data_IF_361231418733
#
_entry.id   IF_361231418733
#
_cell.length_a   1.000
_cell.length_b   1.000
_cell.length_c   1.000
_cell.angle_alpha   90.00
_cell.angle_beta   90.00
_cell.angle_gamma   90.00
#
_symmetry.space_group_name_H-M   'P 1'
#
loop_
_entity.id
_entity.type
_entity.pdbx_description
1 polymer ?
#
# COMPACT_ATOMS: atom_id res chain seq x y z
N UNK A 1 -3.33 -18.39 -12.16
CA UNK A 1 -3.60 -17.15 -11.10
C UNK A 1 -3.47 -16.52 -11.52
N UNK A 2 -4.65 -14.96 -11.23
CA UNK A 2 -4.35 -13.73 -11.58
C UNK A 2 -4.26 -12.61 -10.57
N UNK A 3 -3.52 -11.93 -10.36
CA UNK A 3 -3.01 -10.89 -9.22
C UNK A 3 -2.97 -9.80 -9.51
N UNK A 4 -3.81 -8.80 -9.07
CA UNK A 4 -4.10 -6.99 -9.23
C UNK A 4 -3.30 -6.20 -8.11
N UNK A 5 -2.23 -5.69 -8.51
CA UNK A 5 -1.62 -4.48 -8.58
C UNK A 5 -2.07 -3.39 -7.73
N UNK A 6 -2.63 -2.43 -6.79
CA UNK A 6 -3.18 -1.73 -6.48
C UNK A 6 -1.79 -0.74 -5.54
N UNK A 7 -1.56 0.29 -6.95
CA UNK A 7 -0.33 1.38 -6.39
C UNK A 7 1.10 1.07 -7.46
N UNK A 8 1.32 1.24 -8.68
CA UNK A 8 2.11 0.39 -9.28
C UNK A 8 3.36 1.51 -9.03
N UNK A 9 4.07 1.51 -8.04
CA UNK A 9 5.51 2.26 -7.29
C UNK A 9 6.21 1.34 -7.41
N UNK A 10 7.90 1.76 -6.91
CA UNK A 10 8.87 1.18 -6.83
C UNK A 10 8.72 -0.80 -6.19
N UNK A 11 8.18 -0.62 -4.65
CA UNK A 11 7.76 -1.84 -4.50
C UNK A 11 6.83 -2.87 -5.11
N UNK A 12 5.97 -2.31 -5.78
CA UNK A 12 5.11 -3.18 -6.68
C UNK A 12 5.69 -3.75 -7.53
N UNK A 13 6.53 -2.73 -8.69
CA UNK A 13 7.85 -3.24 -9.71
C UNK A 13 8.32 -4.45 -8.96
N UNK A 14 8.93 -4.34 -8.07
CA UNK A 14 10.08 -5.32 -7.58
C UNK A 14 8.95 -6.62 -7.07
N UNK A 15 7.99 -6.28 -6.34
CA UNK A 15 7.37 -7.26 -6.09
C UNK A 15 6.80 -8.09 -7.89
N UNK A 16 6.74 -7.48 -8.40
CA UNK A 16 6.03 -7.84 -9.73
C UNK A 16 7.41 -8.66 -10.40
N UNK A 17 8.68 -8.36 -10.44
CA UNK A 17 9.74 -9.18 -10.86
C UNK A 17 9.62 -10.14 -10.52
N UNK A 18 9.31 -10.91 -8.64
CA UNK A 18 9.03 -11.55 -8.09
C UNK A 18 8.16 -13.02 -8.76
N UNK A 19 6.83 -12.12 -9.08
CA UNK A 19 5.56 -12.52 -9.49
C UNK A 19 5.63 -13.38 -10.81
N UNK A 20 6.40 -12.46 -11.51
CA UNK A 20 6.41 -12.99 -13.42
C UNK A 20 7.30 -13.39 -13.38
N UNK A 21 7.32 -15.08 -14.51
CA UNK A 21 6.12 -15.17 -15.06
C UNK A 21 4.75 -15.91 -14.42
N UNK A 22 5.29 -16.53 -13.45
CA UNK A 22 4.57 -17.24 -12.44
C UNK A 22 2.93 -17.24 -12.36
N UNK A 23 2.84 -15.60 -12.26
CA UNK A 23 0.79 -15.28 -12.12
C UNK A 23 1.13 -13.89 -13.33
N UNK A 24 -0.69 -14.25 -13.64
CA UNK A 24 -0.80 -12.81 -14.45
C UNK A 24 -0.70 -11.81 -13.52
N UNK A 25 -0.26 -10.62 -13.84
CA UNK A 25 0.26 -9.40 -13.45
C UNK A 25 -1.21 -8.47 -14.06
N UNK A 26 -2.02 -7.74 -13.10
CA UNK A 26 -2.59 -6.68 -13.87
C UNK A 26 -2.05 -5.71 -12.67
N UNK A 27 -2.06 -4.45 -13.14
CA UNK A 27 -1.97 -3.08 -12.42
C UNK A 27 -2.95 -1.98 -12.47
N UNK A 28 -3.15 -1.11 -11.62
CA UNK A 28 -3.79 -0.33 -11.29
C UNK A 28 -3.29 0.91 -11.34
N UNK A 29 -3.55 1.84 -12.49
CA UNK A 29 -3.17 3.14 -12.59
C UNK A 29 -3.98 3.95 -13.10
N UNK A 30 -3.38 5.50 -13.02
CA UNK A 30 -4.68 6.60 -13.15
C UNK A 30 -3.96 7.16 -14.34
N UNK A 31 -2.33 7.19 -14.61
CA UNK A 31 -2.08 7.55 -15.71
C UNK A 31 -1.55 6.64 -17.00
N UNK A 32 -2.38 7.16 -18.10
CA UNK A 32 -1.93 6.52 -19.54
C UNK A 32 -0.82 5.86 -19.72
N UNK A 33 0.30 7.54 -19.51
CA UNK A 33 2.06 7.06 -19.76
C UNK A 33 2.32 5.84 -18.94
N UNK A 34 1.86 5.20 -18.20
CA UNK A 34 2.74 4.46 -17.29
C UNK A 34 2.50 3.13 -17.84
N UNK A 35 1.72 3.30 -19.12
CA UNK A 35 1.17 1.58 -19.83
C UNK A 35 2.45 1.26 -20.41
N UNK A 36 3.52 1.37 -21.03
CA UNK A 36 4.41 1.21 -21.31
C UNK A 36 5.22 0.48 -20.46
N UNK A 37 5.64 1.47 -19.44
CA UNK A 37 6.64 0.92 -18.06
C UNK A 37 5.92 -0.42 -17.04
N UNK A 38 4.45 -0.44 -17.11
CA UNK A 38 3.74 -1.41 -16.19
C UNK A 38 4.16 -2.78 -17.57
N UNK A 39 4.08 -2.63 -18.99
CA UNK A 39 3.87 -3.83 -19.54
C UNK A 39 5.43 -4.69 -20.15
N UNK A 40 6.51 -3.69 -19.48
CA UNK A 40 7.91 -3.93 -19.39
C UNK A 40 8.51 -4.38 -18.36
N UNK A 41 7.21 -4.79 -17.14
CA UNK A 41 7.70 -5.18 -16.33
C UNK A 41 6.42 -6.30 -15.95
N UNK A 42 6.11 -6.70 -17.08
CA UNK A 42 4.87 -8.02 -17.10
C UNK A 42 3.32 -7.89 -16.70
N UNK A 43 3.31 -6.44 -16.12
CA UNK A 43 1.94 -6.22 -16.21
C UNK A 43 1.01 -6.02 -16.92
N UNK A 44 0.17 -6.47 -17.05
CA UNK A 44 -1.15 -5.89 -17.82
C UNK A 44 -1.55 -4.33 -17.10
N UNK A 45 -1.53 -3.35 -17.70
CA UNK A 45 -2.00 -1.79 -17.31
C UNK A 45 -3.62 -1.66 -17.04
N UNK A 46 -4.70 -1.60 -15.97
CA UNK A 46 -5.81 -0.95 -15.74
C UNK A 46 -5.93 0.34 -15.65
N UNK A 47 -6.27 1.15 -16.50
CA UNK A 47 -6.68 2.48 -16.38
C UNK A 47 -7.41 2.67 -15.08
N UNK A 48 -7.49 3.58 -14.19
CA UNK A 48 -8.58 4.10 -12.85
C UNK A 48 -8.12 4.66 -12.15
N UNK A 49 -8.72 5.49 -11.07
CA UNK A 49 -8.24 6.40 -10.07
C UNK A 49 -8.57 6.17 -9.14
N UNK A 50 -8.23 5.66 -7.48
CA UNK A 50 -8.61 5.35 -6.69
C UNK A 50 -9.48 6.75 -5.78
N UNK A 51 -8.93 7.84 -6.55
CA UNK A 51 -10.15 8.86 -6.10
C UNK A 51 -11.21 9.35 -6.86
N UNK A 52 -11.48 8.42 -8.30
CA UNK A 52 -12.50 7.88 -8.61
C UNK A 52 -13.83 7.29 -8.97
N UNK A 53 -14.51 6.58 -8.36
CA UNK A 53 -14.89 5.72 -8.31
C UNK A 53 -15.38 4.52 -9.50
N UNK A 54 -15.92 6.11 -10.17
CA UNK A 54 -16.37 5.85 -11.50
C UNK A 54 -15.48 4.89 -12.53
N UNK A 55 -14.40 5.43 -11.95
CA UNK A 55 -12.81 4.84 -12.77
C UNK A 55 -12.62 3.69 -13.01
N UNK A 56 -13.21 2.52 -11.46
CA UNK A 56 -12.72 1.31 -11.31
C UNK A 56 -14.14 0.61 -11.35
N UNK A 57 -14.37 0.95 -12.28
CA UNK A 57 -15.56 -0.29 -13.40
C UNK A 57 -15.18 -1.19 -13.63
N UNK A 58 -13.68 -0.98 -13.92
CA UNK A 58 -13.25 -2.18 -15.39
C UNK A 58 -12.49 -2.94 -13.98
N UNK A 59 -12.34 -2.88 -12.93
CA UNK A 59 -12.00 -4.24 -12.04
C UNK A 59 -13.41 -4.88 -12.00
N UNK A 60 -13.60 -5.62 -12.70
CA UNK A 60 -14.33 -7.23 -12.78
C UNK A 60 -14.37 -8.28 -13.19
N UNK A 61 -12.74 -8.36 -13.52
CA UNK A 61 -11.85 -9.82 -13.15
C UNK A 61 -12.03 -10.44 -11.84
N UNK A 62 -12.56 -11.10 -11.30
CA UNK A 62 -12.15 -11.62 -9.50
C UNK A 62 -10.42 -11.86 -9.84
N UNK A 63 -9.70 -11.48 -9.34
CA UNK A 63 -8.22 -11.19 -8.92
C UNK A 63 -8.42 -12.63 -7.85
N UNK A 64 -7.42 -13.29 -8.32
CA UNK A 64 -7.22 -14.22 -6.87
C UNK A 64 -6.76 -14.17 -5.73
N UNK A 65 -5.53 -12.27 -5.77
CA UNK A 65 -5.00 -12.00 -5.22
C UNK A 65 -4.68 -10.00 -5.50
N UNK A 66 -5.12 -9.20 -4.42
CA UNK A 66 -4.79 -7.91 -4.47
C UNK A 66 -3.88 -7.70 -3.64
N UNK A 67 -2.69 -7.19 -4.38
CA UNK A 67 -1.54 -6.09 -3.23
C UNK A 67 -1.66 -4.93 -3.27
N UNK A 68 -1.89 -4.59 -2.43
CA UNK A 68 -2.26 -2.61 -2.09
C UNK A 68 -1.69 -2.38 -1.26
N UNK A 69 -0.59 -1.61 -2.60
CA UNK A 69 0.78 -0.42 -2.28
C UNK A 69 0.10 0.80 -2.04
N UNK A 70 -0.93 1.22 -2.61
CA UNK A 70 -0.95 2.61 -2.75
C UNK A 70 -1.11 3.36 -1.47
N UNK A 71 -0.63 4.46 -1.07
CA UNK A 71 -0.77 5.47 -0.15
C UNK A 71 -1.92 5.61 -0.03
N UNK A 72 -2.50 5.92 1.44
CA UNK A 72 -3.84 6.76 1.45
C UNK A 72 -3.67 8.17 0.56
N UNK A 73 -5.22 9.00 0.89
CA UNK A 73 -4.96 10.01 0.43
C UNK A 73 -3.43 10.96 1.41
N UNK A 74 -3.65 12.45 0.77
CA UNK A 74 -2.61 13.01 1.74
C UNK A 74 -3.26 13.82 2.67
N UNK A 75 -4.86 14.17 2.55
CA UNK A 75 -5.85 14.98 3.80
C UNK A 75 -6.78 14.00 3.91
N UNK A 76 -7.98 14.62 5.16
CA UNK A 76 -8.66 13.87 5.43
C UNK A 76 -7.97 13.16 6.49
N UNK A 77 -9.30 12.61 7.64
CA UNK A 77 -8.96 11.77 8.41
C UNK A 77 -9.49 10.04 8.42
N UNK A 78 -9.77 9.92 6.70
CA UNK A 78 -9.92 8.45 6.82
C UNK A 78 -9.26 7.95 5.30
N UNK A 79 -8.91 6.75 4.87
CA UNK A 79 -8.54 6.03 3.57
C UNK A 79 -9.92 6.09 2.76
N UNK A 80 -9.93 7.09 1.90
CA UNK A 80 -11.05 7.07 1.22
C UNK A 80 -10.87 6.26 0.11
N UNK A 81 -9.41 6.20 -0.64
CA UNK A 81 -9.23 5.16 -1.92
C UNK A 81 -9.14 3.82 -1.72
N UNK A 82 -9.08 3.48 -0.22
CA UNK A 82 -9.23 1.72 0.07
C UNK A 82 -10.77 1.77 0.59
N UNK A 83 -11.47 2.90 0.37
CA UNK A 83 -12.84 2.62 0.50
C UNK A 83 -13.08 2.60 -0.42
N UNK A 84 -13.13 3.42 -1.68
CA UNK A 84 -13.14 3.07 -3.04
C UNK A 84 -13.28 1.97 -3.96
N UNK A 85 -11.77 1.02 -3.33
CA UNK A 85 -11.34 0.61 -3.80
C UNK A 85 -12.27 -1.20 -3.55
N UNK A 86 -12.71 -1.15 -2.27
CA UNK A 86 -13.28 -2.56 -1.58
C UNK A 86 -15.12 -2.18 -2.01
N UNK A 87 -15.62 -1.02 -2.20
CA UNK A 87 -16.63 -0.92 -2.89
C UNK A 87 -16.81 -1.48 -4.54
N UNK A 88 -15.66 -1.22 -4.92
CA UNK A 88 -15.51 -1.24 -6.96
C UNK A 88 -15.49 -2.81 -6.56
N UNK A 89 -14.39 -3.51 -5.97
CA UNK A 89 -14.59 -4.93 -5.77
C UNK A 89 -15.93 -5.63 -5.74
N UNK A 90 -16.62 -5.10 -4.66
CA UNK A 90 -17.50 -5.91 -4.09
C UNK A 90 -18.72 -5.29 -5.22
N UNK A 91 -18.81 -4.19 -5.58
CA UNK A 91 -19.71 -3.77 -6.99
C UNK A 91 -19.78 -4.81 -7.61
N UNK A 92 -18.64 -4.65 -8.34
CA UNK A 92 -18.23 -5.80 -9.72
C UNK A 92 -18.10 -7.40 -9.27
N UNK A 93 -18.79 -7.92 -7.46
CA UNK A 93 -18.62 -9.15 -7.54
C UNK A 93 -17.28 -9.51 -7.66
N UNK A 94 -16.10 -8.98 -7.99
CA UNK A 94 -15.17 -9.39 -8.11
C UNK A 94 -13.82 -9.65 -6.91
N UNK A 95 -14.83 -10.58 -5.84
CA UNK A 95 -14.43 -10.74 -3.92
C UNK A 95 -12.76 -11.68 -5.01
N UNK A 96 -11.61 -11.14 -3.67
CA UNK A 96 -10.33 -11.43 -4.25
C UNK A 96 -9.94 -12.98 -3.26
N UNK A 97 -9.61 -13.92 -3.11
CA UNK A 97 -9.22 -14.85 -2.27
C UNK A 97 -8.39 -14.41 -1.37
N UNK A 98 -7.26 -13.83 -1.65
CA UNK A 98 -6.42 -13.24 -0.70
C UNK A 98 -6.19 -11.73 -1.04
N UNK A 99 -5.80 -10.99 0.22
CA UNK A 99 -6.37 -9.19 0.08
C UNK A 99 -4.79 -9.25 0.94
N UNK A 100 -3.74 -8.54 0.03
CA UNK A 100 -2.34 -7.86 0.63
C UNK A 100 -2.31 -6.61 0.71
N UNK A 101 -2.33 -6.05 2.13
CA UNK A 101 -2.23 -4.71 2.60
C UNK A 101 -0.99 -3.70 3.48
N UNK A 102 0.06 -3.28 2.14
CA UNK A 102 0.94 -2.71 2.98
C UNK A 102 0.24 -0.93 3.69
N UNK A 103 0.41 -1.62 5.34
CA UNK A 103 0.25 -0.19 6.15
C UNK A 103 1.83 0.15 6.96
N UNK A 104 1.47 0.64 7.78
CA UNK A 104 3.08 1.49 8.35
C UNK A 104 3.46 0.68 9.74
N UNK A 105 4.59 0.88 9.95
CA UNK A 105 4.73 0.30 11.83
C UNK A 105 4.12 1.83 12.50
N UNK A 106 3.94 2.92 11.76
CA UNK A 106 3.59 4.34 12.49
C UNK A 106 1.99 4.29 13.21
N UNK A 107 1.46 2.90 12.64
CA UNK A 107 0.39 3.04 13.33
C UNK A 107 0.19 2.32 14.60
N UNK A 108 1.41 2.05 15.37
CA UNK A 108 1.97 1.81 16.95
C UNK A 108 2.27 3.52 17.87
N UNK A 109 2.43 4.38 16.77
CA UNK A 109 2.78 5.31 17.20
C UNK A 109 4.27 5.55 17.95
N UNK A 110 4.61 6.09 19.04
CA UNK A 110 6.24 6.26 19.69
C UNK A 110 6.15 5.10 20.37
N UNK A 111 6.93 3.92 20.77
CA UNK A 111 7.23 2.54 21.47
C UNK A 111 8.28 3.22 22.34
N UNK A 112 9.08 4.61 22.56
CA UNK A 112 10.08 4.61 23.16
C UNK A 112 11.41 3.45 22.74
N UNK A 113 11.90 3.08 21.62
CA UNK A 113 12.71 1.78 21.41
C UNK A 113 12.53 0.64 21.93
N UNK A 114 11.64 0.41 22.02
CA UNK A 114 10.92 -0.99 22.84
C UNK A 114 10.56 -2.02 21.37
N UNK A 115 10.28 -3.07 21.63
CA UNK A 115 10.30 -4.25 20.99
C UNK A 115 8.68 -4.47 20.88
N UNK A 116 8.20 -4.14 19.42
CA UNK A 116 6.92 -4.25 19.03
C UNK A 116 6.30 -5.57 18.61
N UNK A 117 5.31 -6.23 18.99
CA UNK A 117 4.57 -7.26 18.53
C UNK A 117 3.17 -6.89 17.72
N UNK A 118 3.15 -7.32 16.58
CA UNK A 118 2.16 -7.55 16.12
C UNK A 118 0.45 -7.44 16.84
N UNK A 119 0.43 -8.17 17.92
CA UNK A 119 -0.69 -7.55 18.70
C UNK A 119 -0.94 -6.48 19.34
N UNK A 120 0.35 -5.36 19.71
CA UNK A 120 0.51 -4.59 20.39
C UNK A 120 -1.22 -3.36 19.80
N UNK A 121 -1.66 -2.89 21.11
CA UNK A 121 -2.16 -1.84 20.70
C UNK A 121 -2.26 -0.55 19.76
N UNK A 122 -3.01 -0.67 18.43
CA UNK A 122 -2.28 0.68 17.61
C UNK A 122 -2.58 1.99 18.56
N UNK A 123 -1.85 3.14 18.10
CA UNK A 123 -1.55 4.56 19.07
C UNK A 123 -0.96 5.51 18.03
N UNK A 124 -2.25 5.56 16.82
CA UNK A 124 -1.68 6.30 15.93
C UNK A 124 -1.81 7.86 16.08
N UNK A 125 -0.32 8.50 15.83
CA UNK A 125 -0.66 9.93 16.42
C UNK A 125 -0.59 11.06 15.45
N UNK A 126 0.08 10.52 13.74
CA UNK A 126 0.20 11.14 13.13
C UNK A 126 -1.26 10.98 11.91
N UNK A 127 -1.66 12.72 11.72
CA UNK A 127 -2.60 11.93 10.33
C UNK A 127 -3.00 10.77 9.30
N UNK A 128 -1.09 10.64 8.84
CA UNK A 128 -0.92 9.46 8.31
C UNK A 128 -1.02 8.04 8.69
N UNK A 129 -0.82 8.07 9.77
CA UNK A 129 -1.23 6.70 10.67
C UNK A 129 -2.30 6.40 10.84
N UNK A 130 -3.04 7.46 11.32
CA UNK A 130 -4.49 7.32 11.43
C UNK A 130 -5.55 7.02 10.65
N UNK A 131 -5.23 7.54 9.17
CA UNK A 131 -5.22 7.15 7.81
C UNK A 131 -5.49 5.73 7.66
N UNK A 132 -4.03 5.05 7.94
CA UNK A 132 -3.76 3.33 7.94
C UNK A 132 -4.55 2.67 8.97
N UNK A 133 -5.18 3.18 10.45
CA UNK A 133 -5.48 2.96 11.29
C UNK A 133 -6.78 2.23 10.30
N UNK A 134 -7.74 3.63 10.19
CA UNK A 134 -8.94 3.56 9.71
C UNK A 134 -8.77 2.60 8.50
N UNK A 135 -7.53 2.60 7.11
CA UNK A 135 -8.02 1.16 6.28
C UNK A 135 -7.87 0.12 6.87
N UNK A 136 -6.96 -0.29 7.46
CA UNK A 136 -7.00 -1.78 8.17
C UNK A 136 -8.15 -1.98 8.99
N UNK A 137 -9.15 -1.36 9.58
CA UNK A 137 -9.70 -1.65 10.23
C UNK A 137 -11.23 -1.91 9.39
N UNK A 138 -11.63 -0.98 8.37
CA UNK A 138 -11.98 -1.22 7.42
C UNK A 138 -11.66 -2.37 6.37
N UNK A 139 -10.74 -2.69 6.22
CA UNK A 139 -10.24 -4.29 5.17
C UNK A 139 -10.61 -5.18 6.06
N UNK A 140 -10.23 -5.05 7.58
CA UNK A 140 -11.10 -6.50 8.30
C UNK A 140 -12.37 -6.69 8.29
N UNK A 141 -13.02 -6.00 8.59
CA UNK A 141 -14.44 -5.92 8.76
C UNK A 141 -14.93 -6.03 7.20
N UNK A 142 -14.40 -5.38 6.02
CA UNK A 142 -14.34 -6.06 4.58
C UNK A 142 -14.24 -7.44 4.28
N UNK A 143 -12.84 -8.07 5.05
CA UNK A 143 -12.59 -9.14 4.39
C UNK A 143 -13.70 -10.36 4.91
N UNK A 144 -13.53 -9.96 6.72
CA UNK A 144 -14.19 -11.08 7.44
C UNK A 144 -15.88 -11.10 6.89
N UNK A 145 -16.74 -10.19 5.93
CA UNK A 145 -17.84 -10.28 5.54
C UNK A 145 -17.79 -10.82 4.35
N UNK A 146 -16.75 -10.76 3.31
CA UNK A 146 -16.30 -11.54 2.10
C UNK A 146 -15.67 -12.64 1.98
N UNK A 147 -15.10 -13.27 3.39
CA UNK A 147 -14.65 -14.29 3.11
C UNK A 147 -13.12 -14.45 3.03
N UNK A 148 -12.55 -13.01 2.83
CA UNK A 148 -11.19 -12.77 1.97
C UNK A 148 -10.44 -13.06 3.16
N UNK A 149 -9.55 -13.83 2.87
CA UNK A 149 -7.61 -14.11 3.65
C UNK A 149 -7.19 -12.64 3.43
N UNK A 150 -7.18 -11.88 4.90
CA UNK A 150 -6.62 -10.57 4.64
C UNK A 150 -5.08 -10.69 5.38
N UNK A 151 -3.78 -10.37 4.82
CA UNK A 151 -2.44 -9.97 5.35
C UNK A 151 -2.39 -8.29 5.32
N UNK A 152 -2.30 -8.23 7.00
CA UNK A 152 -1.45 -6.30 6.54
C UNK A 152 0.18 -6.49 7.46
N UNK A 153 0.66 -5.91 6.30
CA UNK A 153 2.01 -5.75 6.64
C UNK A 153 2.34 -4.66 6.91
N UNK A 154 2.77 -4.03 7.88
CA UNK A 154 2.90 -2.86 8.98
C UNK A 154 4.45 -2.64 8.43
N UNK A 155 4.75 -2.13 7.23
CA UNK A 155 6.18 -1.88 6.86
C UNK A 155 6.68 -0.52 7.62
N UNK A 156 8.00 -0.57 8.32
CA UNK A 156 8.83 0.75 8.38
C UNK A 156 8.86 1.58 7.60
N UNK A 157 9.87 2.66 7.68
CA UNK A 157 10.61 3.08 6.49
C UNK A 157 11.44 2.15 5.27
N UNK A 158 10.82 2.14 4.12
CA UNK A 158 11.23 1.40 3.48
C UNK A 158 12.17 2.47 2.51
N UNK A 159 13.31 1.72 2.27
CA UNK A 159 14.51 2.14 1.57
C UNK A 159 14.86 1.54 0.59
N UNK A 160 15.65 1.90 -0.80
CA UNK A 160 16.49 1.38 -1.47
C UNK A 160 17.23 2.22 -1.96
N UNK A 161 18.71 1.37 -2.42
CA UNK A 161 20.04 2.63 -3.04
C UNK A 161 18.69 3.71 -3.89
N UNK A 162 17.83 3.41 -5.07
CA UNK A 162 17.62 4.56 -5.67
C UNK A 162 16.30 5.60 -4.87
N UNK A 163 16.31 5.09 -3.58
CA UNK A 163 15.07 6.08 -1.96
C UNK A 163 15.83 6.29 -1.21
N UNK A 164 17.30 6.72 -1.37
CA UNK A 164 17.88 7.12 -0.48
C UNK A 164 17.63 8.87 -0.25
N UNK A 165 17.69 9.49 0.64
CA UNK A 165 17.22 10.50 0.84
C UNK A 165 18.72 11.62 0.36
N UNK A 166 19.27 11.44 -0.44
CA UNK A 166 20.29 12.01 -1.02
C UNK A 166 20.50 13.41 -1.49
N UNK A 167 19.06 14.07 -1.97
CA UNK A 167 18.89 15.41 -2.22
C UNK A 167 18.64 16.54 -0.92
N UNK A 168 18.13 15.88 0.18
CA UNK A 168 17.94 16.60 1.10
C UNK A 168 19.35 16.34 2.03
N UNK A 169 20.22 15.86 2.39
CA UNK A 169 21.87 15.76 2.59
C UNK A 169 22.18 16.47 1.54
N UNK A 170 22.14 17.10 0.39
CA UNK A 170 22.91 17.86 -0.61
C UNK A 170 22.52 19.28 -0.34
N UNK A 171 21.11 19.25 0.01
CA UNK A 171 20.43 20.60 0.52
C UNK A 171 21.01 21.18 1.64
N UNK A 172 21.91 20.41 2.52
CA UNK A 172 21.71 20.85 4.26
C UNK A 172 20.89 20.25 4.93
N UNK A 173 19.57 20.08 4.45
CA UNK A 173 18.51 19.67 5.29
C UNK A 173 18.88 19.66 6.58
N UNK A 174 18.49 20.31 7.76
CA UNK A 174 18.66 20.14 9.27
C UNK A 174 18.36 18.75 9.49
N UNK A 175 19.37 18.22 10.79
CA UNK A 175 18.94 16.93 11.09
C UNK A 175 18.42 17.21 12.27
N UNK A 176 17.83 16.13 13.25
CA UNK A 176 17.73 16.28 14.90
C UNK A 176 18.69 16.75 15.67
N UNK A 177 18.45 17.16 16.69
CA UNK A 177 19.03 17.34 17.18
C UNK A 177 19.34 16.15 18.34
N UNK A 178 20.61 15.53 19.12
CA UNK A 178 20.60 14.24 19.89
C UNK A 178 19.40 13.98 21.06
N UNK A 179 19.16 14.92 21.62
CA UNK A 179 17.93 15.03 22.54
C UNK A 179 16.59 14.96 21.73
N UNK A 180 16.33 15.59 20.70
CA UNK A 180 15.18 15.31 20.03
C UNK A 180 15.19 14.14 19.02
N UNK A 181 16.71 13.20 19.04
CA UNK A 181 16.65 12.31 18.26
C UNK A 181 15.54 10.63 18.66
N UNK A 182 15.41 10.39 17.17
CA UNK A 182 13.74 9.35 17.82
C UNK A 182 14.22 7.87 17.14
N UNK A 183 13.65 6.83 18.16
CA UNK A 183 14.01 5.92 17.68
C UNK A 183 13.28 5.45 16.04
N UNK A 184 14.01 5.00 15.18
CA UNK A 184 13.06 4.93 13.69
C UNK A 184 13.35 3.27 13.32
N UNK A 185 12.74 2.71 12.81
CA UNK A 185 13.13 1.07 11.92
C UNK A 185 12.92 1.04 10.39
N UNK A 186 14.07 0.61 9.74
CA UNK A 186 13.83 0.89 8.19
C UNK A 186 13.81 -1.18 8.04
N UNK A 187 13.72 -1.10 6.86
CA UNK A 187 13.23 -2.28 5.92
C UNK A 187 13.82 -1.84 4.43
N UNK A 188 14.92 -2.66 4.04
CA UNK A 188 14.90 -2.87 2.43
C UNK A 188 13.96 -2.90 1.78
N UNK A 189 13.70 -2.76 0.94
CA UNK A 189 12.80 -2.87 -0.78
C UNK A 189 12.47 -4.19 -1.15
N UNK A 190 13.97 -4.64 -1.46
CA UNK A 190 13.63 -6.30 -2.08
C UNK A 190 13.03 -7.37 -0.87
#
# INVERSE_FOLDING_TARGET
IRVLLIGCGDVALRTARLLHPKVRLYGLTRRGEDRARLRAHGIVPIIGDLDRLATLRRLRAAPFGVLHFAPPPSDGRDDSRTQKLIAALTRARSIPQRFVYISTSGVYGDCAGARVAETRPRRARTPRSRRRVAAEDRLRDWARRQGVVLSILRAPGIYAETRLPVDRIRHGTPVLVPDDDVYTNHIHAD
#
